data_IF_123942219730
#
_entry.id   IF_123942219730
#
_cell.length_a   1.000
_cell.length_b   1.000
_cell.length_c   1.000
_cell.angle_alpha   90.00
_cell.angle_beta   90.00
_cell.angle_gamma   90.00
#
_symmetry.space_group_name_H-M   'P 1'
#
loop_
_entity.id
_entity.type
_entity.pdbx_description
1 polymer ?
#
# COMPACT_ATOMS: atom_id res chain seq x y z
N UNK A 1 2.32 -23.72 -11.85
CA UNK A 1 3.86 -23.63 -11.39
C UNK A 1 3.43 -21.62 -11.12
N UNK A 2 3.30 -21.57 -10.36
CA UNK A 2 3.19 -19.64 -10.26
C UNK A 2 4.57 -18.98 -10.05
N UNK A 3 5.18 -18.49 -11.10
CA UNK A 3 6.50 -18.06 -10.94
C UNK A 3 7.00 -16.43 -10.29
N UNK A 4 7.45 -16.70 -9.74
CA UNK A 4 8.08 -15.67 -8.96
C UNK A 4 8.25 -13.99 -9.62
N UNK A 5 7.66 -12.95 -9.47
CA UNK A 5 7.92 -11.95 -10.36
C UNK A 5 8.17 -11.28 -9.26
N UNK A 6 9.94 -10.78 -10.00
CA UNK A 6 10.67 -9.71 -9.67
C UNK A 6 9.88 -8.73 -9.12
N UNK A 7 10.47 -7.73 -8.14
CA UNK A 7 10.09 -6.91 -7.60
C UNK A 7 9.80 -5.35 -8.57
N UNK A 8 11.42 -5.76 -10.03
CA UNK A 8 11.06 -4.89 -11.19
C UNK A 8 10.16 -5.04 -12.46
N UNK A 9 9.79 -6.24 -12.19
CA UNK A 9 8.62 -7.11 -12.92
C UNK A 9 7.16 -6.31 -12.58
N UNK A 10 6.71 -6.35 -11.07
CA UNK A 10 5.72 -6.05 -10.83
C UNK A 10 5.88 -4.51 -11.06
N UNK A 11 6.67 -3.69 -10.39
CA UNK A 11 6.57 -2.55 -10.85
C UNK A 11 6.46 -2.01 -12.26
N UNK A 12 7.00 -2.42 -13.16
CA UNK A 12 6.88 -2.00 -14.77
C UNK A 12 5.50 -2.64 -14.94
N UNK A 13 4.97 -3.94 -14.53
CA UNK A 13 3.28 -3.81 -14.77
C UNK A 13 2.25 -2.99 -13.86
N UNK A 14 2.66 -2.85 -13.22
CA UNK A 14 1.56 -1.46 -12.32
C UNK A 14 1.45 -0.19 -12.79
N UNK A 15 3.01 0.14 -13.52
CA UNK A 15 3.50 1.48 -14.42
C UNK A 15 1.78 1.54 -15.71
N UNK A 16 2.29 0.08 -16.43
CA UNK A 16 1.59 -0.04 -17.84
C UNK A 16 0.15 0.40 -17.54
N UNK A 17 -0.81 0.23 -16.40
CA UNK A 17 -2.07 -0.07 -15.99
C UNK A 17 -2.21 1.43 -14.97
N UNK A 18 -1.25 2.31 -15.16
CA UNK A 18 -1.37 3.50 -14.57
C UNK A 18 -1.16 3.83 -12.99
N UNK A 19 -0.74 2.28 -12.21
CA UNK A 19 -1.09 2.73 -10.83
C UNK A 19 0.69 2.66 -10.62
N UNK A 20 0.90 3.89 -9.32
CA UNK A 20 1.96 3.72 -9.17
C UNK A 20 2.75 2.88 -7.87
N UNK A 21 3.80 2.26 -8.18
CA UNK A 21 4.65 1.62 -6.93
C UNK A 21 5.16 2.36 -6.12
N UNK A 22 4.79 2.32 -4.88
CA UNK A 22 5.35 3.50 -3.65
C UNK A 22 6.24 2.22 -2.95
N UNK A 23 7.41 2.62 -2.79
CA UNK A 23 8.33 1.53 -1.73
C UNK A 23 8.36 2.67 -0.34
N UNK A 24 8.03 3.49 -0.60
CA UNK A 24 8.58 4.85 0.90
C UNK A 24 7.04 4.51 1.45
N UNK A 25 6.95 4.08 2.48
CA UNK A 25 5.82 4.54 3.97
C UNK A 25 5.83 6.32 4.33
N UNK A 26 4.35 6.81 3.86
CA UNK A 26 4.32 8.13 4.40
C UNK A 26 3.64 8.07 5.31
N UNK A 27 3.73 8.76 6.06
CA UNK A 27 2.74 9.28 7.67
C UNK A 27 2.14 10.31 7.19
N UNK A 28 0.50 10.24 8.02
CA UNK A 28 -0.33 11.04 8.23
C UNK A 28 -0.97 11.19 9.54
N UNK A 29 -0.70 12.64 9.80
CA UNK A 29 -1.07 12.92 11.33
C UNK A 29 -3.25 12.82 11.46
N UNK A 30 -3.62 11.80 12.42
CA UNK A 30 -4.98 12.00 11.99
C UNK A 30 -5.63 12.20 13.61
N UNK A 31 -6.74 12.78 13.60
CA UNK A 31 -7.70 13.31 14.51
C UNK A 31 -8.30 12.13 15.01
N UNK A 32 -8.29 10.97 14.39
CA UNK A 32 -8.91 9.84 15.02
C UNK A 32 -9.10 9.53 16.34
N UNK A 33 -9.66 9.24 17.19
CA UNK A 33 -9.87 8.99 18.38
C UNK A 33 -9.39 7.52 18.89
N UNK A 34 -9.34 6.36 17.50
CA UNK A 34 -8.81 5.32 17.45
C UNK A 34 -7.22 5.21 16.59
N UNK A 35 -7.14 6.42 16.22
CA UNK A 35 -5.76 6.69 15.37
C UNK A 35 -4.56 5.81 16.34
N UNK A 36 -4.47 5.20 17.14
CA UNK A 36 -3.19 4.75 18.16
C UNK A 36 -4.04 3.21 18.09
N UNK A 37 -4.35 2.52 17.79
CA UNK A 37 -5.35 1.69 17.49
C UNK A 37 -5.00 0.62 16.33
N UNK A 38 -5.65 1.99 15.67
CA UNK A 38 -5.91 2.00 13.90
C UNK A 38 -4.44 1.62 13.21
N UNK A 39 -3.31 2.78 13.43
CA UNK A 39 -1.87 2.44 13.16
C UNK A 39 -1.47 1.27 13.83
N UNK A 40 -1.33 0.94 14.53
CA UNK A 40 -0.95 -0.04 15.81
C UNK A 40 -1.17 -1.50 14.45
N UNK A 41 -2.37 -1.76 14.12
CA UNK A 41 -3.18 -2.79 13.49
C UNK A 41 -2.53 -2.28 11.63
N UNK A 42 -2.48 -0.96 11.40
CA UNK A 42 -2.08 -0.76 9.91
C UNK A 42 -0.05 -1.10 10.32
N UNK A 43 0.48 -0.98 11.18
CA UNK A 43 1.70 -1.24 11.18
C UNK A 43 2.16 -3.14 11.27
N UNK A 44 1.31 -3.53 11.90
CA UNK A 44 1.05 -4.78 11.92
C UNK A 44 1.18 -5.80 10.76
N UNK A 45 -0.04 -5.26 9.52
CA UNK A 45 -0.30 -6.03 8.61
C UNK A 45 1.04 -5.41 7.38
N UNK A 46 1.84 -4.17 8.09
CA UNK A 46 3.49 -3.64 6.94
C UNK A 46 4.09 -5.09 7.23
N UNK A 47 4.00 -5.19 8.73
CA UNK A 47 5.59 -6.04 9.04
C UNK A 47 5.35 -7.91 8.57
N UNK A 48 3.56 -8.24 8.60
CA UNK A 48 3.18 -8.98 7.66
C UNK A 48 3.84 -8.84 6.05
N UNK A 49 3.41 -7.95 5.78
CA UNK A 49 3.68 -7.94 4.24
C UNK A 49 5.59 -7.94 3.67
N UNK A 50 6.28 -7.61 4.67
CA UNK A 50 7.80 -7.18 4.88
C UNK A 50 8.26 -8.58 5.49
N UNK A 51 7.14 -9.57 5.78
CA UNK A 51 7.72 -10.56 6.04
C UNK A 51 8.67 -10.84 7.23
N UNK A 52 8.64 -9.56 8.16
CA UNK A 52 9.10 -9.62 9.43
C UNK A 52 8.10 -10.26 10.42
N UNK A 53 7.45 -10.74 10.23
CA UNK A 53 6.35 -11.19 11.29
C UNK A 53 5.90 -12.66 10.80
N UNK A 54 5.26 -14.09 11.23
CA UNK A 54 4.16 -14.37 10.64
C UNK A 54 2.99 -14.19 10.86
N UNK A 55 2.12 -14.67 9.97
CA UNK A 55 0.78 -14.21 9.96
C UNK A 55 -0.16 -15.55 10.75
N UNK A 56 -0.49 -14.86 11.96
CA UNK A 56 -1.31 -16.02 12.95
C UNK A 56 -2.70 -16.51 11.87
N UNK A 57 -3.39 -17.36 12.50
CA UNK A 57 -4.54 -17.91 12.02
C UNK A 57 -5.62 -16.49 12.20
N UNK A 58 -6.06 -16.83 11.15
CA UNK A 58 -6.90 -15.34 11.02
C UNK A 58 -6.67 -14.16 10.20
N UNK A 59 -5.47 -14.03 10.50
CA UNK A 59 -4.58 -13.16 9.44
C UNK A 59 -4.59 -12.81 8.28
N UNK A 60 -4.20 -12.24 7.51
CA UNK A 60 -4.15 -12.07 5.92
C UNK A 60 -2.68 -13.02 5.58
N UNK A 61 -3.00 -13.80 4.72
CA UNK A 61 -1.72 -14.31 4.17
C UNK A 61 -1.16 -13.45 2.76
N UNK A 62 -1.73 -12.68 2.40
CA UNK A 62 -1.09 -11.69 1.64
C UNK A 62 -1.72 -10.16 2.04
N UNK A 63 -1.00 -8.83 2.03
CA UNK A 63 -1.65 -7.64 1.86
C UNK A 63 -0.97 -7.04 1.31
N UNK A 64 -1.84 -5.75 0.16
CA UNK A 64 -1.72 -5.38 -0.96
C UNK A 64 -2.45 -3.93 -0.02
N UNK A 65 -1.31 -2.82 -0.38
CA UNK A 65 -1.83 -1.87 0.09
C UNK A 65 -2.05 -0.62 -1.16
N UNK A 66 -3.39 -0.32 -1.21
CA UNK A 66 -3.52 0.60 -2.00
C UNK A 66 -3.87 1.95 -1.98
N UNK A 67 -3.59 2.97 -2.56
CA UNK A 67 -3.67 4.40 -2.12
C UNK A 67 -4.61 4.75 -3.56
N UNK A 68 -6.14 5.03 -2.94
CA UNK A 68 -7.38 5.73 -4.60
C UNK A 68 -6.55 6.90 -4.42
N UNK A 69 -6.16 7.14 -5.27
CA UNK A 69 -6.05 9.15 -5.46
C UNK A 69 -7.45 9.34 -6.94
N UNK A 70 -8.56 9.85 -6.44
CA UNK A 70 -8.97 10.04 -7.46
C UNK A 70 -8.17 11.38 -8.16
N UNK A 71 -7.50 11.30 -9.29
CA UNK A 71 -7.02 12.09 -10.36
C UNK A 71 -8.13 12.96 -10.17
N UNK A 72 -8.15 14.05 -9.69
CA UNK A 72 -9.06 15.35 -10.07
C UNK A 72 -8.41 16.05 -11.36
N UNK A 73 -9.14 16.15 -12.26
CA UNK A 73 -8.84 16.53 -13.91
C UNK A 73 -8.34 17.95 -13.12
N UNK A 74 -6.87 18.08 -14.15
CA UNK A 74 -6.71 19.85 -14.23
C UNK A 74 -7.73 21.01 -14.37
N UNK A 75 -7.63 22.05 -13.16
CA UNK A 75 -8.83 23.31 -13.27
C UNK A 75 -8.11 23.93 -14.77
N UNK A 76 -9.34 24.24 -15.27
CA UNK A 76 -9.10 25.53 -16.81
C UNK A 76 -7.77 26.73 -16.42
N UNK A 77 -7.34 26.62 -14.90
CA UNK A 77 -6.60 27.71 -14.78
C UNK A 77 -5.24 27.60 -15.07
N UNK A 78 -5.00 26.66 -15.53
CA UNK A 78 -3.52 25.98 -15.42
C UNK A 78 -2.48 26.25 -17.10
N UNK A 79 -2.94 27.70 -17.26
CA UNK A 79 -2.72 28.28 -18.76
C UNK A 79 -1.97 29.58 -18.38
#
# INVERSE_FOLDING_TARGET
>A
MIDDISHEGLRVLLREEGVSFQRVKSWKISRDPDYAAKKAHVEHLYAIADVEVIAEGGEPEVVFCLDWAVRTPPTRNDT
#
